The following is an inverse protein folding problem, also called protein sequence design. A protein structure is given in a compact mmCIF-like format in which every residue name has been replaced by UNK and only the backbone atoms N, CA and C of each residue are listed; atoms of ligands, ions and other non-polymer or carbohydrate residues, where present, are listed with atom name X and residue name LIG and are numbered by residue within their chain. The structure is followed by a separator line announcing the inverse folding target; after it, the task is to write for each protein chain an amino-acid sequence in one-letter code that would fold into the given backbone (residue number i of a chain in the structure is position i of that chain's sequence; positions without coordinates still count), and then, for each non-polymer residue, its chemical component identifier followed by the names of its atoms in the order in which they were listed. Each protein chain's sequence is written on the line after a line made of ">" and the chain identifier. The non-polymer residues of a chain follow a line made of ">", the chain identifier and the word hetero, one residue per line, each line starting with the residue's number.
data_IF_378275665288
#
_entry.id   IF_378275665288
#
_cell.length_a   1.000
_cell.length_b   1.000
_cell.length_c   1.000
_cell.angle_alpha   90.00
_cell.angle_beta   90.00
_cell.angle_gamma   90.00
#
_symmetry.space_group_name_H-M   'P 1'
#
loop_
_entity.id
_entity.type
_entity.pdbx_description
1 polymer ?
#
# COMPACT_ATOMS: atom_id res chain seq x y z
N UNK A 1 -56.52 -32.47 8.60
CA UNK A 1 -55.78 -31.43 9.17
C UNK A 1 -54.85 -31.18 9.62
N UNK A 2 -54.33 -32.87 9.96
CA UNK A 2 -52.57 -33.34 10.09
C UNK A 2 -51.60 -32.35 8.92
N UNK A 3 -51.94 -33.10 7.96
CA UNK A 3 -51.05 -32.96 6.73
C UNK A 3 -50.72 -31.17 6.32
N UNK A 4 -51.67 -29.91 6.82
CA UNK A 4 -51.56 -28.78 6.19
C UNK A 4 -50.75 -28.03 7.76
N UNK A 5 -51.07 -28.91 8.37
CA UNK A 5 -49.87 -28.21 9.85
C UNK A 5 -48.69 -28.45 9.47
N UNK A 6 -48.68 -29.27 9.10
CA UNK A 6 -46.86 -30.14 8.95
C UNK A 6 -46.33 -28.97 7.33
N UNK A 7 -47.19 -29.15 6.68
CA UNK A 7 -46.33 -28.21 5.57
C UNK A 7 -46.54 -26.84 6.14
N UNK A 8 -47.26 -26.12 6.45
CA UNK A 8 -47.01 -24.76 7.29
C UNK A 8 -45.92 -24.53 8.02
N UNK A 9 -45.75 -25.52 9.17
CA UNK A 9 -44.42 -25.45 9.69
C UNK A 9 -43.26 -25.62 8.43
N UNK A 10 -43.32 -26.48 8.10
CA UNK A 10 -41.95 -26.74 7.21
C UNK A 10 -41.37 -25.22 6.10
N UNK A 11 -42.91 -24.50 5.76
CA UNK A 11 -42.84 -23.60 5.04
C UNK A 11 -42.58 -21.93 5.64
N UNK A 12 -42.74 -22.13 7.14
CA UNK A 12 -42.29 -21.28 8.04
C UNK A 12 -40.88 -21.28 8.59
N UNK A 13 -40.48 -22.78 8.40
CA UNK A 13 -39.15 -23.11 8.82
C UNK A 13 -37.92 -23.03 7.58
N UNK A 14 -38.59 -22.65 6.75
CA UNK A 14 -37.83 -22.71 5.05
C UNK A 14 -37.68 -21.50 4.92
N UNK A 15 -38.57 -20.62 5.06
CA UNK A 15 -38.89 -19.07 5.61
C UNK A 15 -38.10 -18.41 6.43
N UNK A 16 -37.43 -18.85 7.72
CA UNK A 16 -36.96 -18.33 8.69
C UNK A 16 -35.52 -19.16 8.25
N UNK A 17 -35.53 -19.57 7.79
CA UNK A 17 -33.93 -20.54 7.85
C UNK A 17 -33.56 -19.29 6.16
N UNK A 18 -34.50 -19.12 5.21
CA UNK A 18 -34.04 -17.95 4.08
C UNK A 18 -33.67 -16.79 4.66
N UNK A 19 -34.62 -16.42 5.80
CA UNK A 19 -34.02 -15.12 6.31
C UNK A 19 -33.07 -15.29 7.09
N UNK A 20 -32.56 -15.99 7.69
CA UNK A 20 -31.55 -15.91 8.36
C UNK A 20 -30.30 -16.49 7.60
N UNK A 21 -30.10 -16.81 6.25
CA UNK A 21 -29.49 -16.89 5.39
C UNK A 21 -28.80 -15.49 4.42
N UNK A 22 -30.24 -14.71 4.40
CA UNK A 22 -29.94 -13.40 3.80
C UNK A 22 -29.71 -12.59 4.50
N UNK A 23 -29.76 -12.95 5.76
CA UNK A 23 -29.18 -12.16 7.30
C UNK A 23 -27.84 -12.57 7.06
N UNK A 24 -27.13 -13.22 6.75
CA UNK A 24 -25.86 -13.56 6.96
C UNK A 24 -25.08 -13.05 5.71
N UNK A 25 -26.06 -13.18 4.33
CA UNK A 25 -25.43 -12.37 3.32
C UNK A 25 -25.36 -10.89 3.40
N UNK A 26 -26.49 -10.05 4.24
CA UNK A 26 -26.31 -8.84 3.98
C UNK A 26 -26.35 -8.10 5.73
N UNK A 27 -25.01 -8.29 5.76
CA UNK A 27 -23.83 -7.98 7.10
C UNK A 27 -22.99 -6.65 5.59
N UNK A 28 -23.59 -6.64 4.28
CA UNK A 28 -22.63 -5.77 3.75
C UNK A 28 -22.59 -4.15 3.64
N UNK A 29 -21.65 -3.68 4.02
CA UNK A 29 -21.39 -2.00 4.17
C UNK A 29 -22.10 -1.26 5.14
N UNK A 30 -21.32 -0.85 6.27
CA UNK A 30 -21.82 -0.01 6.83
C UNK A 30 -22.76 1.34 6.47
N UNK A 31 -24.03 1.70 6.87
CA UNK A 31 -24.30 3.42 6.35
C UNK A 31 -22.94 4.05 6.62
N UNK A 32 -22.97 4.68 5.70
CA UNK A 32 -22.55 6.46 5.70
C UNK A 32 -22.45 6.90 7.18
N UNK A 33 -23.86 7.15 7.68
CA UNK A 33 -24.02 7.26 8.97
C UNK A 33 -23.11 5.87 10.68
N UNK A 34 -22.77 5.25 9.73
CA UNK A 34 -22.35 4.42 10.99
C UNK A 34 -20.98 4.56 10.83
N UNK A 35 -20.06 4.63 9.40
CA UNK A 35 -18.69 4.81 8.90
C UNK A 35 -18.06 5.27 10.28
N UNK A 36 -16.98 4.16 10.57
CA UNK A 36 -16.20 4.75 11.65
C UNK A 36 -16.60 4.95 13.27
N UNK A 37 -17.66 4.45 13.44
CA UNK A 37 -18.75 4.27 14.90
C UNK A 37 -17.88 2.84 15.67
N UNK A 38 -16.46 2.66 16.07
CA UNK A 38 -16.36 1.88 16.25
C UNK A 38 -16.69 1.17 18.00
N UNK A 39 -16.74 -0.24 18.47
CA UNK A 39 -16.78 -0.65 19.75
C UNK A 39 -15.55 -0.38 20.23
N UNK A 40 -14.62 -1.23 19.83
CA UNK A 40 -13.45 -1.43 19.21
C UNK A 40 -12.50 -1.10 18.26
N UNK A 41 -11.02 -1.00 18.25
CA UNK A 41 -10.06 -1.17 17.28
C UNK A 41 -9.15 -2.13 18.36
N UNK A 42 -8.59 -3.12 16.86
CA UNK A 42 -7.73 -3.98 17.36
C UNK A 42 -6.50 -3.91 16.03
N UNK A 43 -5.50 -4.98 16.63
CA UNK A 43 -4.19 -4.93 15.62
C UNK A 43 -5.05 -6.49 14.80
N UNK A 44 -4.83 -6.54 13.36
CA UNK A 44 -5.39 -7.23 12.40
C UNK A 44 -3.94 -8.34 11.78
N UNK A 45 -3.86 -8.87 11.50
CA UNK A 45 -3.62 -10.22 10.36
C UNK A 45 -4.49 -10.01 9.33
N UNK A 46 -3.40 -10.49 8.18
CA UNK A 46 -4.04 -11.16 6.90
C UNK A 46 -5.24 -12.47 7.29
N UNK A 47 -6.23 -12.46 6.75
CA UNK A 47 -7.19 -13.50 6.73
C UNK A 47 -7.37 -13.84 5.60
N UNK A 48 -7.22 -13.76 4.68
CA UNK A 48 -7.16 -14.49 3.34
C UNK A 48 -6.07 -14.28 2.64
N UNK A 49 -5.70 -16.15 2.33
CA UNK A 49 -4.49 -15.80 1.43
C UNK A 49 -5.12 -17.28 0.13
N UNK A 50 -4.00 -16.19 -1.41
CA UNK A 50 -4.10 -17.05 -2.37
C UNK A 50 -2.45 -17.25 -3.05
N UNK A 51 -2.54 -18.39 -2.89
CA UNK A 51 -1.45 -19.54 -3.21
C UNK A 51 -1.14 -19.48 -4.89
N UNK A 52 0.10 -19.08 -5.17
CA UNK A 52 0.44 -18.73 -6.82
C UNK A 52 1.59 -19.75 -6.87
N UNK A 53 1.64 -20.33 -8.09
CA UNK A 53 3.07 -20.59 -8.93
C UNK A 53 4.51 -19.88 -8.43
N UNK A 54 4.32 -18.55 -8.63
CA UNK A 54 5.61 -17.29 -8.07
C UNK A 54 5.63 -16.94 -7.04
N UNK A 55 4.24 -17.36 -6.25
CA UNK A 55 4.20 -16.56 -4.53
C UNK A 55 2.72 -16.54 -4.09
N UNK A 56 2.92 -15.98 -2.83
CA UNK A 56 1.80 -15.49 -2.37
C UNK A 56 1.23 -14.30 -2.15
N UNK A 57 -0.44 -14.01 -2.38
CA UNK A 57 -1.09 -12.90 -1.94
C UNK A 57 -2.04 -13.28 -0.61
N UNK A 58 -1.14 -12.56 0.06
CA UNK A 58 -2.49 -12.74 1.41
C UNK A 58 -3.21 -10.89 1.36
N UNK A 59 -4.36 -10.91 2.17
CA UNK A 59 -5.30 -9.86 2.09
C UNK A 59 -5.95 -9.98 3.81
N UNK A 60 -6.01 -8.14 3.92
CA UNK A 60 -6.85 -8.39 4.98
C UNK A 60 -8.40 -8.20 5.05
N UNK A 61 -9.11 -8.58 6.18
CA UNK A 61 -10.84 -8.51 5.51
C UNK A 61 -11.10 -7.08 5.75
N UNK A 62 -11.53 -6.75 4.34
CA UNK A 62 -12.05 -5.28 4.15
C UNK A 62 -13.40 -5.39 4.88
N UNK A 63 -13.85 -6.29 5.31
CA UNK A 63 -15.28 -6.01 5.98
C UNK A 63 -14.57 -5.56 8.02
N UNK A 64 -13.84 -5.42 8.05
CA UNK A 64 -13.48 -5.11 9.18
C UNK A 64 -14.13 -3.54 9.54
N UNK A 65 -14.38 -3.49 10.83
CA UNK A 65 -14.97 -1.69 10.57
C UNK A 65 -13.66 -0.85 10.70
N UNK A 66 -12.92 -1.38 11.04
CA UNK A 66 -10.90 -0.84 11.19
C UNK A 66 -11.08 0.32 9.31
N UNK A 67 -10.71 -1.24 7.91
CA UNK A 67 -10.67 -1.17 7.14
C UNK A 67 -12.04 -0.17 5.85
N UNK A 68 -12.88 -0.70 6.86
CA UNK A 68 -14.26 -0.03 6.20
C UNK A 68 -14.32 1.53 6.32
N UNK A 69 -13.95 1.85 7.47
CA UNK A 69 -13.93 3.21 7.70
C UNK A 69 -12.73 4.12 6.77
N UNK A 70 -11.72 3.53 7.29
CA UNK A 70 -10.52 4.04 6.24
C UNK A 70 -10.79 3.88 4.48
N UNK A 71 -12.12 3.03 4.18
CA UNK A 71 -12.16 3.16 2.91
C UNK A 71 -10.78 2.66 1.78
N UNK A 72 -10.54 1.42 2.91
CA UNK A 72 -8.73 0.44 1.99
C UNK A 72 -9.36 -0.46 2.27
N UNK A 73 -8.72 -1.14 1.38
CA UNK A 73 -8.22 -2.74 1.08
C UNK A 73 -6.77 -3.02 1.21
N UNK A 74 -5.98 -3.31 2.16
CA UNK A 74 -4.58 -3.82 2.82
C UNK A 74 -4.21 -5.62 1.94
N UNK A 75 -2.89 -5.10 1.41
CA UNK A 75 -2.37 -6.80 0.85
C UNK A 75 -1.07 -7.00 0.76
N UNK A 76 -0.53 -7.96 1.05
CA UNK A 76 0.77 -8.26 1.08
C UNK A 76 1.05 -9.62 0.25
N UNK A 77 1.90 -9.12 -1.14
CA UNK A 77 2.64 -9.87 -1.90
C UNK A 77 3.81 -10.45 -1.95
N UNK A 78 4.41 -11.50 -1.93
CA UNK A 78 5.50 -12.16 -1.53
C UNK A 78 5.99 -12.96 -2.97
N UNK A 79 7.01 -12.53 -3.35
CA UNK A 79 7.68 -13.29 -4.65
C UNK A 79 8.67 -13.67 -4.76
N UNK A 80 8.42 -15.39 -4.79
CA UNK A 80 9.62 -16.22 -5.05
C UNK A 80 11.00 -16.09 -5.85
N UNK A 81 12.32 -16.19 -5.59
CA UNK A 81 13.34 -15.56 -6.77
C UNK A 81 12.62 -16.06 -8.20
N UNK A 82 12.66 -15.75 -9.07
CA UNK A 82 12.37 -15.25 -10.46
C UNK A 82 10.51 -15.46 -10.44
N UNK A 83 9.90 -15.00 -9.22
CA UNK A 83 8.57 -14.68 -9.45
C UNK A 83 8.30 -13.74 -10.22
N UNK A 84 7.48 -13.82 -10.66
CA UNK A 84 6.76 -13.06 -11.92
C UNK A 84 5.36 -12.47 -11.01
N UNK A 85 4.67 -11.45 -10.68
CA UNK A 85 3.25 -11.02 -10.44
C UNK A 85 3.03 -10.73 -11.84
N UNK A 86 1.67 -11.35 -12.33
CA UNK A 86 1.19 -11.38 -13.65
C UNK A 86 0.48 -10.08 -13.82
N UNK A 87 0.59 -9.15 -15.35
CA UNK A 87 -0.11 -7.93 -15.07
C UNK A 87 -1.73 -7.86 -14.67
N UNK A 88 -1.71 -6.96 -14.15
CA UNK A 88 -3.27 -5.94 -13.71
C UNK A 88 -3.27 -4.66 -13.59
N UNK A 89 -4.58 -4.45 -13.58
CA UNK A 89 -4.69 -2.91 -12.89
C UNK A 89 -6.08 -2.68 -12.35
N UNK A 90 -6.09 -1.70 -11.19
CA UNK A 90 -7.18 -1.43 -10.13
C UNK A 90 -7.67 -0.10 -10.54
N UNK A 91 -9.21 -0.43 -10.14
CA UNK A 91 -9.75 1.25 -10.22
C UNK A 91 -9.57 2.16 -8.98
N UNK A 92 -8.50 1.55 -8.36
CA UNK A 92 -8.48 2.41 -7.25
C UNK A 92 -6.95 2.72 -7.02
N UNK A 93 -6.58 3.94 -6.86
CA UNK A 93 -5.43 4.09 -6.34
C UNK A 93 -4.44 2.89 -5.19
N UNK A 94 -3.45 2.97 -5.52
CA UNK A 94 -2.59 1.60 -4.52
C UNK A 94 -0.97 2.46 -4.48
N UNK A 95 -0.73 2.37 -2.85
CA UNK A 95 0.53 2.94 -1.87
C UNK A 95 1.28 1.43 -1.71
N UNK A 96 2.25 1.25 -2.79
CA UNK A 96 3.35 0.19 -2.00
C UNK A 96 4.46 0.24 -1.48
N UNK A 97 4.62 -0.34 -0.63
CA UNK A 97 6.06 -0.26 0.43
C UNK A 97 6.59 -1.41 -0.01
N UNK A 98 7.79 -1.74 -0.39
CA UNK A 98 8.58 -3.24 -0.43
C UNK A 98 9.65 -3.46 1.05
N UNK A 99 9.20 -4.20 1.71
CA UNK A 99 9.50 -4.31 3.06
C UNK A 99 10.90 -5.23 2.96
N UNK A 100 10.81 -6.37 2.10
CA UNK A 100 11.78 -6.60 1.71
C UNK A 100 12.34 -7.37 0.59
N UNK A 101 13.40 -7.62 -0.24
CA UNK A 101 13.87 -7.98 -1.26
C UNK A 101 14.12 -7.05 -2.27
N UNK A 102 14.32 -7.13 -3.59
CA UNK A 102 14.28 -6.08 -4.80
C UNK A 102 14.03 -7.25 -6.13
N UNK A 103 13.89 -6.20 -7.17
CA UNK A 103 12.96 -6.33 -8.62
C UNK A 103 12.84 -5.38 -9.45
N UNK A 104 11.97 -5.59 -10.20
CA UNK A 104 11.62 -4.59 -10.95
C UNK A 104 10.16 -4.89 -11.11
N UNK A 105 9.71 -3.34 -11.59
CA UNK A 105 8.20 -3.23 -11.64
C UNK A 105 7.83 -1.94 -12.81
N UNK A 106 7.13 -2.27 -13.69
CA UNK A 106 6.80 -1.24 -14.94
C UNK A 106 5.32 -1.27 -14.70
N UNK A 107 5.02 0.07 -14.64
CA UNK A 107 3.79 0.87 -14.72
C UNK A 107 3.34 1.25 -16.58
N UNK A 108 2.64 0.62 -16.46
CA UNK A 108 2.29 1.39 -17.88
C UNK A 108 0.73 2.51 -18.17
N UNK A 109 1.58 3.43 -18.70
CA UNK A 109 0.70 4.72 -18.95
C UNK A 109 -0.14 5.10 -20.51
N UNK A 110 -1.28 4.43 -20.29
CA UNK A 110 -1.40 4.58 -21.50
C UNK A 110 -1.59 5.50 -22.59
N UNK A 111 -1.53 5.55 -23.15
CA UNK A 111 -0.85 6.44 -24.58
C UNK A 111 0.54 7.26 -24.60
N UNK A 112 1.42 6.76 -23.30
CA UNK A 112 2.73 7.05 -23.38
C UNK A 112 3.60 5.95 -24.43
N UNK A 113 4.69 6.50 -25.06
CA UNK A 113 5.39 5.60 -26.25
C UNK A 113 6.71 4.66 -25.58
N UNK A 114 6.76 3.40 -26.16
CA UNK A 114 7.86 2.80 -25.55
C UNK A 114 9.25 3.60 -25.73
N UNK A 115 9.31 4.51 -24.87
CA UNK A 115 10.91 4.49 -24.86
C UNK A 115 12.16 3.81 -24.39
N UNK A 116 12.11 2.69 -24.03
CA UNK A 116 13.24 1.59 -24.38
C UNK A 116 12.86 0.70 -25.20
N UNK A 117 14.17 0.98 -26.05
CA UNK A 117 14.25 0.04 -26.98
C UNK A 117 15.65 0.08 -27.33
N UNK A 118 16.12 -1.14 -28.65
CA UNK A 118 17.57 -1.51 -28.46
C UNK A 118 17.53 -0.93 -30.10
N UNK A 119 17.99 0.53 -30.51
CA UNK A 119 18.25 0.76 -31.87
C UNK A 119 19.33 0.70 -31.98
N UNK A 120 19.96 0.00 -33.40
CA UNK A 120 21.01 -0.30 -33.80
C UNK A 120 21.72 1.26 -34.36
N UNK A 121 22.18 2.11 -33.59
CA UNK A 121 23.11 2.97 -34.41
C UNK A 121 24.71 2.90 -34.21
N UNK A 122 25.03 3.43 -35.64
CA UNK A 122 26.01 3.40 -35.89
C UNK A 122 27.56 3.91 -35.25
N UNK A 123 27.14 4.42 -34.03
CA UNK A 123 28.51 4.73 -33.28
C UNK A 123 28.95 3.76 -31.69
N UNK A 124 27.35 2.54 -31.51
CA UNK A 124 27.62 1.99 -30.39
C UNK A 124 27.84 0.55 -30.97
N UNK A 125 28.93 0.36 -31.91
CA UNK A 125 29.51 -1.35 -32.15
C UNK A 125 29.37 -2.23 -30.70
N UNK A 126 30.33 -1.56 -30.08
CA UNK A 126 31.01 -2.59 -28.72
C UNK A 126 29.73 -2.74 -27.72
N UNK A 127 28.72 -2.17 -27.23
CA UNK A 127 27.69 -2.72 -26.56
C UNK A 127 26.59 -3.23 -26.71
N UNK A 128 26.32 -2.84 -28.30
CA UNK A 128 25.27 -3.98 -28.49
C UNK A 128 25.68 -5.17 -28.69
N UNK A 129 26.82 -5.73 -29.01
CA UNK A 129 27.54 -6.96 -29.16
C UNK A 129 27.41 -7.60 -28.14
N UNK A 130 27.80 -7.51 -27.45
CA UNK A 130 28.36 -7.98 -25.65
C UNK A 130 26.69 -8.35 -25.20
N UNK A 131 25.27 -7.78 -25.71
CA UNK A 131 24.03 -7.91 -25.41
C UNK A 131 23.67 -9.24 -26.15
N UNK A 132 23.56 -8.84 -27.13
CA UNK A 132 23.18 -9.36 -28.68
C UNK A 132 23.69 -11.07 -28.46
N UNK A 133 25.06 -11.22 -27.81
CA UNK A 133 26.08 -12.47 -28.14
C UNK A 133 25.60 -13.28 -26.85
N UNK A 134 24.86 -13.10 -25.56
CA UNK A 134 24.80 -12.97 -24.46
C UNK A 134 23.35 -13.92 -25.08
N UNK A 135 22.27 -12.83 -25.57
CA UNK A 135 20.67 -13.44 -26.21
C UNK A 135 20.77 -14.24 -27.53
N UNK A 136 20.46 -15.52 -27.47
CA UNK A 136 20.64 -16.33 -28.46
C UNK A 136 19.01 -16.03 -29.37
N UNK A 137 19.74 -15.16 -30.26
CA UNK A 137 18.44 -14.52 -31.59
C UNK A 137 17.27 -13.48 -30.97
N UNK A 138 18.04 -12.56 -30.43
CA UNK A 138 17.02 -11.54 -29.92
C UNK A 138 15.89 -11.18 -30.43
N UNK A 139 14.61 -11.08 -30.02
CA UNK A 139 13.51 -10.37 -31.03
C UNK A 139 13.78 -8.84 -30.78
N UNK A 140 12.99 -8.21 -31.70
CA UNK A 140 13.36 -6.45 -31.37
C UNK A 140 12.47 -6.56 -30.72
N UNK A 141 12.65 -5.60 -29.36
CA UNK A 141 12.11 -5.35 -28.47
C UNK A 141 11.58 -4.16 -28.28
N UNK A 142 10.65 -3.38 -27.55
CA UNK A 142 10.36 -2.23 -27.63
C UNK A 142 9.45 -2.47 -26.34
N UNK A 143 9.48 -1.52 -25.03
CA UNK A 143 8.67 -1.39 -24.14
C UNK A 143 8.97 0.27 -23.09
N UNK A 144 8.24 0.14 -22.49
CA UNK A 144 7.94 1.60 -21.55
C UNK A 144 8.88 1.55 -20.08
N UNK A 145 9.38 2.66 -19.75
CA UNK A 145 10.55 2.45 -18.43
C UNK A 145 9.77 1.04 -17.95
N UNK A 146 11.11 0.55 -17.27
CA UNK A 146 10.76 -0.68 -16.26
C UNK A 146 11.98 0.23 -14.92
N UNK A 147 11.49 0.32 -13.59
CA UNK A 147 11.79 0.83 -12.68
C UNK A 147 12.88 -0.51 -11.62
N UNK A 148 13.73 0.05 -11.15
CA UNK A 148 14.42 -1.39 -10.12
C UNK A 148 14.09 -0.36 -9.07
N UNK A 149 13.14 -1.83 -8.01
CA UNK A 149 12.30 -1.41 -6.96
C UNK A 149 13.33 -2.28 -5.52
N UNK A 150 13.48 -2.01 -4.50
CA UNK A 150 14.46 -2.54 -3.44
C UNK A 150 13.73 -2.00 -2.38
N UNK A 151 14.16 -2.87 -1.06
CA UNK A 151 13.23 -2.48 0.20
C UNK A 151 13.88 -0.97 0.50
N UNK A 152 12.56 -0.68 1.84
CA UNK A 152 12.53 0.57 1.46
C UNK A 152 12.16 1.65 0.46
N UNK A 153 11.33 1.20 -1.13
CA UNK A 153 10.73 2.14 -1.32
C UNK A 153 9.49 1.74 -1.65
N UNK A 154 8.93 3.59 -1.69
CA UNK A 154 7.32 3.61 -1.52
C UNK A 154 7.06 3.99 -3.07
N UNK A 155 6.17 3.14 -3.65
CA UNK A 155 5.85 3.17 -5.14
C UNK A 155 4.45 3.59 -4.78
N UNK A 156 3.86 4.27 -6.28
CA UNK A 156 2.60 4.90 -6.25
C UNK A 156 2.34 4.06 -7.18
N UNK A 157 0.78 3.40 -7.58
CA UNK A 157 0.13 3.01 -8.62
C UNK A 157 -1.17 3.70 -8.81
N UNK A 158 -1.17 4.63 -9.96
CA UNK A 158 -2.34 4.94 -9.91
C UNK A 158 -3.75 4.03 -10.39
N UNK A 159 -4.72 4.44 -10.24
CA UNK A 159 -6.22 4.19 -10.63
C UNK A 159 -5.80 3.33 -12.37
N UNK A 160 -6.09 2.68 -12.41
CA UNK A 160 -6.01 2.39 -14.17
C UNK A 160 -4.93 1.75 -14.97
N UNK A 161 -4.05 1.82 -14.02
CA UNK A 161 -2.74 1.94 -14.37
C UNK A 161 -2.03 0.38 -14.90
N UNK A 162 -2.37 -0.15 -16.08
CA UNK A 162 -1.58 -1.40 -15.99
C UNK A 162 -0.10 -1.82 -15.18
N UNK A 163 0.24 -2.99 -14.47
CA UNK A 163 1.39 -3.19 -13.90
C UNK A 163 2.12 -4.26 -13.36
N UNK A 164 3.21 -4.92 -13.54
CA UNK A 164 3.68 -6.29 -13.46
C UNK A 164 5.02 -5.87 -12.25
N UNK A 165 5.53 -6.87 -11.75
CA UNK A 165 6.99 -6.91 -10.85
C UNK A 165 7.55 -8.78 -10.74
N UNK A 166 8.57 -8.00 -11.10
CA UNK A 166 9.51 -9.79 -11.26
C UNK A 166 10.60 -9.48 -9.85
N UNK A 167 10.62 -10.84 -9.26
CA UNK A 167 11.91 -10.76 -8.56
C UNK A 167 13.05 -11.28 -9.21
N UNK A 168 13.94 -10.44 -9.32
CA UNK A 168 15.83 -10.60 -10.02
C UNK A 168 16.20 -11.26 -8.93
N UNK A 169 16.01 -11.39 -7.72
CA UNK A 169 16.98 -11.30 -6.74
C UNK A 169 16.86 -13.09 -5.86
N UNK A 170 18.05 -13.39 -5.44
CA UNK A 170 17.92 -14.56 -4.62
C UNK A 170 17.03 -14.88 -3.70
N UNK A 171 16.46 -13.32 -3.08
CA UNK A 171 15.24 -13.52 -1.39
C UNK A 171 14.43 -13.14 -1.80
N UNK A 172 13.45 -13.81 -1.38
CA UNK A 172 11.90 -13.38 -1.30
C UNK A 172 11.47 -11.63 -1.61
N UNK A 173 10.71 -10.97 -2.83
CA UNK A 173 10.62 -9.82 -2.76
C UNK A 173 9.37 -9.17 -2.07
N UNK A 174 9.03 -8.86 -1.00
CA UNK A 174 8.00 -8.63 0.03
C UNK A 174 7.37 -7.26 -0.17
N UNK A 175 6.33 -7.23 -0.63
CA UNK A 175 5.66 -5.88 -0.88
C UNK A 175 4.13 -5.81 0.18
N UNK A 176 3.99 -4.80 0.92
CA UNK A 176 2.73 -4.42 1.37
C UNK A 176 2.17 -3.13 1.04
N UNK A 177 0.43 -3.36 0.78
CA UNK A 177 0.06 -2.19 0.09
C UNK A 177 -1.22 -2.01 0.36
N UNK A 178 -1.44 -0.56 0.23
CA UNK A 178 -3.00 -0.09 0.71
C UNK A 178 -3.53 -0.12 -0.78
N UNK A 179 -5.12 -0.14 -1.21
CA UNK A 179 -6.02 0.16 -2.17
C UNK A 179 -6.53 1.16 -1.28
N UNK A 180 -7.09 2.87 -1.99
CA UNK A 180 -7.69 3.18 -1.59
C UNK A 180 -9.49 3.11 -2.22
N UNK A 181 -10.26 2.74 -1.99
CA UNK A 181 -11.22 2.19 -2.89
C UNK A 181 -12.58 3.41 -2.43
N UNK A 182 -12.13 4.19 -1.50
CA UNK A 182 -12.97 5.62 -1.47
C UNK A 182 -12.60 6.42 -2.36
N UNK A 183 -11.33 6.65 -2.93
CA UNK A 183 -10.83 7.75 -3.66
C UNK A 183 -11.91 7.93 -4.95
N UNK A 184 -11.67 9.20 -5.37
CA UNK A 184 -12.80 9.71 -6.14
C UNK A 184 -12.54 9.04 -7.43
N UNK A 185 -11.25 8.59 -7.70
CA UNK A 185 -10.83 8.06 -9.11
C UNK A 185 -11.96 6.52 -8.88
N UNK A 186 -12.51 6.08 -8.35
CA UNK A 186 -13.19 4.84 -8.02
C UNK A 186 -14.72 5.06 -8.23
N UNK A 187 -14.95 4.84 -9.31
CA UNK A 187 -16.16 5.55 -9.60
C UNK A 187 -17.17 4.32 -9.83
N UNK A 188 -16.83 3.54 -9.40
CA UNK A 188 -17.45 2.05 -9.68
C UNK A 188 -18.30 2.07 -7.62
N UNK A 189 -17.90 1.63 -7.15
CA UNK A 189 -18.31 1.09 -5.13
C UNK A 189 -17.10 0.73 -4.51
N UNK A 190 -17.05 1.00 -3.19
CA UNK A 190 -16.31 0.63 -2.29
C UNK A 190 -15.97 -1.21 -2.02
N UNK A 191 -16.12 -1.53 -3.58
CA UNK A 191 -16.22 -3.13 -3.56
C UNK A 191 -14.84 -3.16 -3.89
N UNK A 192 -13.48 -3.60 -3.44
CA UNK A 192 -11.82 -4.26 -4.03
C UNK A 192 -11.87 -5.03 -5.65
N UNK A 193 -11.87 -4.70 -6.24
CA UNK A 193 -11.48 -4.79 -7.73
C UNK A 193 -10.51 -5.22 -8.48
N UNK A 194 -10.14 -5.85 -9.21
CA UNK A 194 -8.46 -6.29 -9.43
C UNK A 194 -8.76 -7.40 -11.29
N UNK A 195 -8.39 -6.14 -12.11
CA UNK A 195 -8.63 -6.51 -13.31
C UNK A 195 -7.14 -7.50 -13.92
N UNK A 196 -7.12 -8.57 -14.10
CA UNK A 196 -6.03 -9.01 -14.47
C UNK A 196 -6.00 -9.44 -15.87
N UNK A 197 -4.88 -8.99 -16.64
CA UNK A 197 -4.67 -9.08 -17.90
C UNK A 197 -3.71 -10.96 -18.07
N UNK A 198 -3.38 -11.50 -16.97
CA UNK A 198 -2.96 -12.46 -17.27
C UNK A 198 -3.57 -13.47 -15.79
N UNK A 199 -3.50 -14.95 -16.09
CA UNK A 199 -3.28 -15.34 -14.60
C UNK A 199 -4.90 -15.50 -14.31
N UNK A 200 -5.34 -15.95 -12.98
CA UNK A 200 -6.45 -16.12 -12.27
C UNK A 200 -6.41 -16.95 -10.77
N UNK A 201 -6.94 -16.86 -9.86
CA UNK A 201 -7.39 -17.65 -8.76
C UNK A 201 -7.37 -19.48 -8.73
N UNK A 202 -6.51 -19.70 -8.29
CA UNK A 202 -6.72 -21.36 -8.82
C UNK A 202 -7.61 -22.14 -8.29
N UNK A 203 -8.23 -23.00 -8.34
CA UNK A 203 -9.22 -23.73 -8.39
C UNK A 203 -9.31 -24.71 -6.92
N UNK A 204 -7.84 -24.78 -6.44
CA UNK A 204 -7.82 -25.75 -5.36
C UNK A 204 -7.12 -25.03 -3.79
N UNK A 205 -7.28 -23.70 -4.41
CA UNK A 205 -6.86 -22.16 -3.18
C UNK A 205 -7.64 -23.27 -1.69
N UNK A 206 -7.03 -23.46 -0.79
CA UNK A 206 -7.34 -23.96 0.74
C UNK A 206 -8.31 -22.86 1.29
N UNK A 207 -9.08 -22.48 1.39
CA UNK A 207 -10.32 -21.78 1.81
C UNK A 207 -11.82 -22.15 2.04
N UNK A 208 -12.23 -22.00 2.89
CA UNK A 208 -13.91 -22.01 2.87
C UNK A 208 -14.95 -22.28 1.95
N UNK A 209 -15.39 -22.31 1.04
CA UNK A 209 -16.06 -22.37 0.39
C UNK A 209 -16.56 -20.93 -0.29
N UNK A 210 -17.26 -19.90 0.49
CA UNK A 210 -17.61 -18.84 0.43
C UNK A 210 -16.72 -17.86 0.26
N UNK A 211 -15.20 -17.90 0.84
CA UNK A 211 -14.40 -16.82 0.62
C UNK A 211 -13.38 -17.32 -0.74
N UNK A 212 -13.38 -18.34 -1.29
CA UNK A 212 -12.51 -19.00 -2.20
C UNK A 212 -13.78 -18.66 -3.67
N UNK A 213 -14.61 -18.40 -3.55
CA UNK A 213 -15.84 -17.85 -4.61
C UNK A 213 -15.44 -16.09 -4.60
N UNK A 214 -15.59 -15.18 -3.23
CA UNK A 214 -15.34 -14.13 -3.39
C UNK A 214 -13.79 -13.62 -3.73
N UNK A 215 -12.95 -13.87 -3.89
CA UNK A 215 -11.63 -14.19 -4.38
C UNK A 215 -11.75 -14.66 -6.20
N UNK A 216 -12.25 -15.70 -6.19
CA UNK A 216 -12.45 -15.52 -7.54
C UNK A 216 -13.33 -14.67 -8.57
N UNK A 217 -14.18 -14.04 -7.69
CA UNK A 217 -14.77 -12.66 -8.61
C UNK A 217 -14.15 -11.47 -8.61
N UNK A 218 -13.33 -11.41 -7.69
CA UNK A 218 -11.93 -10.36 -7.52
C UNK A 218 -11.32 -10.42 -8.54
N UNK A 219 -10.67 -11.58 -8.72
CA UNK A 219 -8.80 -11.48 -9.15
C UNK A 219 -9.06 -12.32 -10.65
N UNK A 220 -9.99 -11.85 -11.49
CA UNK A 220 -9.92 -12.47 -13.01
C UNK A 220 -9.23 -12.22 -14.55
N UNK A 221 -8.56 -12.76 -15.28
CA UNK A 221 -8.18 -12.67 -16.35
C UNK A 221 -9.41 -11.96 -16.90
N UNK A 222 -9.35 -10.58 -17.35
CA UNK A 222 -10.71 -10.00 -18.69
C UNK A 222 -10.52 -10.76 -19.80
N UNK A 223 -9.77 -11.29 -20.43
CA UNK A 223 -9.74 -11.70 -21.62
C UNK A 223 -10.64 -12.80 -21.81
N UNK A 224 -10.95 -13.85 -20.61
CA UNK A 224 -11.44 -14.60 -21.02
C UNK A 224 -13.15 -14.67 -21.40
N UNK A 225 -13.35 -13.58 -21.10
CA UNK A 225 -15.09 -13.06 -20.80
C UNK A 225 -15.36 -12.64 -22.34
N UNK A 226 -14.14 -12.37 -23.25
CA UNK A 226 -14.42 -11.91 -24.79
C UNK A 226 -14.57 -13.24 -25.61
N UNK A 227 -15.25 -12.77 -27.15
CA UNK A 227 -15.15 -13.91 -27.44
C UNK A 227 -13.60 -14.48 -28.41
N UNK A 228 -13.01 -15.04 -28.65
CA UNK A 228 -12.22 -15.90 -29.11
C UNK A 228 -11.73 -14.57 -30.59
N UNK A 229 -13.18 -15.05 -31.27
CA UNK A 229 -12.62 -14.48 -32.77
C UNK A 229 -12.72 -13.15 -32.81
N UNK A 230 -13.71 -12.44 -32.33
CA UNK A 230 -13.28 -11.04 -31.93
C UNK A 230 -12.19 -10.54 -31.68
N UNK A 231 -11.06 -11.37 -30.68
CA UNK A 231 -9.73 -11.00 -30.25
C UNK A 231 -9.44 -11.24 -31.09
N UNK A 232 -8.65 -12.26 -32.13
CA UNK A 232 -8.24 -12.93 -33.02
C UNK A 232 -8.36 -11.86 -33.83
N UNK A 233 -9.55 -11.31 -34.59
CA UNK A 233 -9.43 -10.28 -35.58
C UNK A 233 -8.93 -8.92 -34.95
N UNK A 234 -9.29 -8.55 -33.59
CA UNK A 234 -8.49 -6.84 -33.19
C UNK A 234 -7.24 -7.27 -33.11
N UNK A 235 -6.19 -8.28 -32.40
CA UNK A 235 -5.01 -8.35 -32.13
C UNK A 235 -4.33 -8.55 -33.77
N UNK A 236 -5.17 -9.26 -34.54
CA UNK A 236 -4.93 -9.58 -36.15
C UNK A 236 -3.44 -11.16 -35.64
N UNK A 237 -4.34 -11.57 -34.84
CA UNK A 237 -3.04 -13.44 -34.52
C UNK A 237 -4.03 -14.58 -34.64
N UNK A 238 -3.71 -15.61 -35.14
CA UNK A 238 -4.72 -16.63 -35.10
C UNK A 238 -5.55 -17.18 -33.43
N UNK A 239 -6.40 -17.48 -33.66
CA UNK A 239 -7.35 -17.86 -32.29
C UNK A 239 -6.57 -18.47 -31.46
N UNK A 240 -5.42 -19.41 -32.12
CA UNK A 240 -4.88 -20.43 -31.15
C UNK A 240 -3.90 -19.59 -30.09
N UNK A 241 -3.56 -17.90 -30.50
CA UNK A 241 -2.67 -17.37 -29.14
C UNK A 241 -3.81 -16.65 -28.52
N UNK A 242 -5.02 -16.56 -28.98
CA UNK A 242 -5.52 -15.65 -28.39
C UNK A 242 -6.69 -17.15 -27.13
N UNK A 243 -6.41 -18.08 -27.30
CA UNK A 243 -6.98 -19.23 -26.51
C UNK A 243 -5.89 -19.39 -25.74
N UNK A 244 -4.57 -19.34 -25.49
CA UNK A 244 -3.47 -19.15 -24.57
C UNK A 244 -3.70 -18.07 -23.64
N UNK A 245 -3.94 -16.33 -24.26
CA UNK A 245 -3.87 -16.17 -23.70
C UNK A 245 -5.51 -15.92 -22.45
N UNK A 246 -6.49 -16.64 -22.75
CA UNK A 246 -7.83 -16.95 -22.20
C UNK A 246 -7.10 -18.27 -21.19
N UNK A 247 -6.41 -19.51 -21.65
CA UNK A 247 -6.80 -20.72 -20.64
C UNK A 247 -6.00 -20.13 -19.44
N UNK A 248 -6.63 -21.05 -18.92
CA UNK A 248 -5.73 -21.31 -17.25
C UNK A 248 -4.90 -22.21 -17.44
N UNK A 249 -3.70 -22.67 -17.07
CA UNK A 249 -2.87 -23.44 -16.50
C UNK A 249 -3.70 -23.85 -15.40
N UNK A 250 -4.11 -24.32 -14.93
CA UNK A 250 -5.49 -24.57 -13.83
C UNK A 250 -4.98 -24.77 -12.44
N UNK A 251 -3.53 -24.04 -12.22
CA UNK A 251 -2.72 -23.90 -11.15
C UNK A 251 -1.58 -23.04 -11.03
N UNK A 252 -1.22 -22.02 -12.01
CA UNK A 252 -0.33 -20.97 -11.94
C UNK A 252 -0.68 -19.54 -11.02
N UNK A 253 -2.02 -19.45 -10.92
CA UNK A 253 -2.44 -18.43 -10.29
C UNK A 253 -1.93 -16.63 -10.52
N UNK A 254 -1.83 -16.04 -9.70
CA UNK A 254 -1.37 -14.37 -9.80
C UNK A 254 -0.08 -14.21 -9.92
N UNK A 255 0.77 -14.94 -9.90
CA UNK A 255 1.85 -14.67 -9.90
C UNK A 255 2.74 -16.15 -9.81
N UNK A 256 3.78 -15.91 -11.55
CA UNK A 256 4.25 -17.38 -11.94
C UNK A 256 5.85 -17.00 -11.40
N UNK A 257 6.81 -18.35 -11.54
CA UNK A 257 7.91 -18.61 -11.96
C UNK A 257 7.97 -18.40 -13.90
N UNK A 258 9.16 -17.48 -13.60
CA UNK A 258 9.43 -17.24 -15.19
C UNK A 258 10.62 -18.56 -15.29
N UNK A 259 10.09 -19.10 -16.41
CA UNK A 259 11.06 -20.48 -16.99
C UNK A 259 12.28 -19.86 -16.95
N UNK A 260 13.11 -18.94 -17.54
CA UNK A 260 13.91 -18.07 -17.61
C UNK A 260 13.99 -17.04 -17.14
N UNK A 261 15.05 -16.75 -16.64
CA UNK A 261 15.58 -14.93 -15.76
C UNK A 261 15.25 -13.94 -17.13
N UNK A 262 14.28 -12.91 -16.40
CA UNK A 262 13.87 -12.26 -17.32
C UNK A 262 14.90 -10.49 -17.80
N UNK A 263 14.99 -10.28 -18.69
CA UNK A 263 15.66 -9.32 -19.45
C UNK A 263 15.49 -8.57 -19.91
N UNK A 264 15.72 -7.06 -19.76
CA UNK A 264 14.39 -6.08 -20.33
C UNK A 264 15.94 -5.27 -20.97
N UNK A 265 15.62 -3.77 -22.00
CA UNK A 265 15.97 -3.03 -21.97
C UNK A 265 16.18 -2.19 -21.17
N UNK A 266 17.28 -1.98 -20.54
CA UNK A 266 17.47 -0.54 -19.43
C UNK A 266 18.56 -0.15 -19.29
N UNK A 267 19.03 0.80 -19.04
CA UNK A 267 19.96 1.74 -18.75
C UNK A 267 21.24 0.71 -17.98
N UNK A 268 22.52 0.88 -17.73
CA UNK A 268 23.75 0.40 -17.05
C UNK A 268 23.05 0.95 -15.50
N UNK A 269 23.20 -0.05 -14.85
CA UNK A 269 23.51 0.31 -13.08
C UNK A 269 24.16 1.18 -12.72
N UNK A 270 25.40 1.81 -13.44
CA UNK A 270 26.06 2.73 -12.96
C UNK A 270 26.06 3.96 -13.68
N UNK A 271 24.81 4.44 -14.92
CA UNK A 271 24.28 5.24 -15.01
C UNK A 271 23.01 5.76 -14.30
N UNK A 272 22.64 4.83 -13.38
CA UNK A 272 21.86 5.04 -12.44
C UNK A 272 21.88 6.05 -11.55
N UNK A 273 23.10 5.42 -10.88
CA UNK A 273 23.19 6.22 -9.64
C UNK A 273 24.13 7.76 -9.48
N UNK A 274 24.30 7.74 -11.02
CA UNK A 274 25.22 9.50 -11.13
C UNK A 274 23.67 10.34 -11.08
N UNK A 275 22.66 9.85 -11.95
CA UNK A 275 21.44 10.38 -12.20
C UNK A 275 20.90 10.79 -10.85
N UNK A 276 20.58 10.10 -9.50
CA UNK A 276 19.96 10.35 -8.58
C UNK A 276 20.11 11.41 -7.55
N UNK A 277 21.70 11.49 -7.90
CA UNK A 277 21.91 12.73 -7.53
C UNK A 277 21.67 14.29 -7.94
N UNK A 278 21.56 13.92 -9.30
CA UNK A 278 21.30 15.75 -10.29
C UNK A 278 20.28 16.02 -9.92
N UNK A 279 19.21 15.21 -9.78
CA UNK A 279 17.52 15.95 -9.37
C UNK A 279 17.49 16.51 -8.67
N UNK A 280 18.22 17.25 -7.80
CA UNK A 280 18.15 18.02 -6.52
C UNK A 280 18.36 19.02 -7.28
N UNK A 281 19.05 19.83 -8.23
CA UNK A 281 19.35 20.79 -8.68
C UNK A 281 17.89 21.78 -9.45
N UNK A 282 16.69 21.93 -9.35
CA UNK A 282 16.23 22.97 -9.88
C UNK A 282 16.45 23.69 -10.23
N UNK A 283 17.34 24.44 -11.41
CA UNK A 283 17.52 25.77 -12.11
C UNK A 283 16.24 25.95 -13.26
N UNK A 284 15.60 27.04 -12.48
CA UNK A 284 14.71 27.69 -13.39
C UNK A 284 15.17 28.49 -14.87
N UNK A 285 14.92 27.40 -15.92
CA UNK A 285 15.01 28.32 -16.84
C UNK A 285 13.90 27.95 -17.93
N UNK A 286 13.12 28.60 -18.25
CA UNK A 286 12.07 29.74 -19.33
C UNK A 286 12.16 28.14 -21.12
N UNK A 287 10.99 28.11 -21.01
CA UNK A 287 10.52 27.65 -22.72
C UNK A 287 11.01 27.13 -23.55
N UNK A 288 10.95 25.62 -23.21
CA UNK A 288 11.16 25.03 -24.17
C UNK A 288 9.72 23.58 -24.25
N UNK A 289 9.25 23.07 -25.17
CA UNK A 289 7.93 22.71 -24.86
C UNK A 289 8.08 21.33 -24.95
N UNK A 290 8.17 20.77 -23.75
CA UNK A 290 8.92 19.64 -23.57
C UNK A 290 7.10 18.27 -23.69
N UNK A 291 7.70 17.68 -24.33
CA UNK A 291 6.61 16.63 -24.51
C UNK A 291 5.73 15.82 -23.46
N UNK A 292 4.93 15.36 -23.91
CA UNK A 292 4.20 14.37 -22.93
C UNK A 292 5.27 13.16 -22.20
N UNK A 293 6.10 12.49 -23.35
CA UNK A 293 7.22 11.72 -22.94
C UNK A 293 8.17 12.19 -21.76
N UNK A 294 8.46 13.34 -22.21
CA UNK A 294 9.58 14.49 -20.99
C UNK A 294 8.54 14.56 -20.01
N UNK A 295 7.14 14.76 -19.93
CA UNK A 295 6.76 14.90 -18.30
C UNK A 295 5.91 14.20 -17.42
N UNK A 296 4.59 14.04 -18.35
CA UNK A 296 3.33 12.97 -17.28
C UNK A 296 4.17 11.50 -17.76
N UNK A 297 4.58 10.99 -19.01
CA UNK A 297 5.06 9.62 -19.23
C UNK A 297 6.42 9.12 -18.07
N UNK A 298 6.74 10.40 -17.74
CA UNK A 298 8.67 9.96 -16.94
C UNK A 298 8.11 10.36 -15.40
N UNK A 299 6.92 10.86 -15.27
CA UNK A 299 6.64 11.27 -14.01
C UNK A 299 6.98 9.89 -12.63
N UNK A 300 8.24 10.61 -11.84
CA UNK A 300 8.54 9.77 -10.68
C UNK A 300 7.13 9.45 -10.03
N UNK A 301 7.59 7.92 -9.85
CA UNK A 301 6.61 6.76 -9.46
C UNK A 301 6.88 6.19 -7.79
N UNK A 302 8.27 6.47 -7.74
CA UNK A 302 8.91 5.54 -6.06
C UNK A 302 10.02 6.63 -5.79
N UNK A 303 10.13 6.45 -4.52
CA UNK A 303 10.91 7.01 -3.71
C UNK A 303 11.34 6.29 -2.39
N UNK A 304 11.96 6.17 -2.12
CA UNK A 304 13.28 5.82 -0.86
C UNK A 304 12.98 6.02 0.29
N UNK A 305 12.36 5.12 1.38
CA UNK A 305 12.22 5.40 2.93
C UNK A 305 13.53 5.18 3.91
N UNK A 306 14.56 4.24 3.26
CA UNK A 306 15.26 3.85 3.80
C UNK A 306 16.90 4.75 3.49
N UNK A 307 16.92 5.85 3.61
CA UNK A 307 18.27 6.83 2.83
C UNK A 307 18.52 7.52 4.32
N UNK A 308 19.56 6.59 4.95
CA UNK A 308 19.81 7.22 6.56
C UNK A 308 19.87 8.50 6.62
N UNK A 309 20.62 9.32 5.54
CA UNK A 309 20.56 10.38 5.24
C UNK A 309 19.63 11.46 5.80
N UNK A 310 18.20 10.98 5.24
CA UNK A 310 17.49 12.08 4.35
C UNK A 310 16.26 11.68 5.95
N UNK A 311 16.55 11.52 7.02
CA UNK A 311 15.04 12.02 7.87
C UNK A 311 14.25 13.22 7.80
N UNK A 312 13.14 13.23 7.68
CA UNK A 312 12.61 14.26 7.97
C UNK A 312 12.64 14.94 9.65
N UNK A 313 12.61 13.63 10.17
CA UNK A 313 12.40 14.13 11.79
C UNK A 313 13.42 13.23 12.52
N UNK A 314 14.09 13.75 13.06
CA UNK A 314 15.36 12.94 13.99
C UNK A 314 15.44 13.23 15.51
N UNK A 315 15.91 12.39 15.98
CA UNK A 315 15.91 12.50 17.40
C UNK A 315 17.28 11.22 17.88
N UNK A 316 18.10 11.91 18.04
CA UNK A 316 19.49 10.87 18.57
C UNK A 316 18.75 10.08 19.68
N UNK A 317 17.92 10.12 20.67
CA UNK A 317 17.97 9.76 21.65
C UNK A 317 16.17 8.66 21.16
N UNK A 318 15.59 9.06 20.41
CA UNK A 318 14.49 8.69 20.29
C UNK A 318 13.99 7.56 19.00
N UNK A 319 14.63 8.34 17.54
CA UNK A 319 14.79 7.71 16.68
C UNK A 319 14.34 8.41 15.49
N UNK A 320 13.61 7.85 14.16
CA UNK A 320 13.25 8.96 13.52
C UNK A 320 12.34 8.52 12.60
N UNK A 321 11.85 9.25 11.22
CA UNK A 321 10.88 9.22 10.47
C UNK A 321 10.92 9.73 9.47
N UNK A 322 10.80 9.56 8.31
CA UNK A 322 10.80 9.40 6.74
C UNK A 322 9.17 9.64 6.30
N UNK A 323 8.90 10.96 5.44
CA UNK A 323 7.99 11.06 5.00
C UNK A 323 7.89 10.81 3.45
N UNK A 324 6.77 10.19 2.82
CA UNK A 324 6.79 10.76 1.19
C UNK A 324 5.09 11.11 0.83
N UNK A 325 5.13 12.42 0.76
CA UNK A 325 4.12 13.59 0.36
C UNK A 325 3.95 13.17 -0.82
N UNK A 326 2.86 14.00 -1.59
CA UNK A 326 3.08 15.10 -2.66
C UNK A 326 3.82 15.91 -2.74
N UNK A 327 4.69 16.58 -2.27
CA UNK A 327 6.07 17.12 -2.44
C UNK A 327 7.01 16.16 -2.81
N UNK A 328 7.14 15.35 -2.02
CA UNK A 328 8.71 14.39 -2.64
C UNK A 328 8.30 12.93 -3.49
N UNK A 329 6.88 12.97 -3.82
CA UNK A 329 6.64 12.27 -4.69
C UNK A 329 5.12 12.87 -5.79
N UNK A 330 5.30 13.87 -6.58
CA UNK A 330 4.34 14.31 -7.54
C UNK A 330 2.98 13.66 -7.87
N UNK A 331 3.13 12.81 -7.87
CA UNK A 331 2.06 11.95 -8.16
C UNK A 331 1.31 11.39 -7.10
N UNK A 332 1.84 11.66 -6.17
CA UNK A 332 0.65 11.37 -4.65
C UNK A 332 -0.17 12.70 -4.46
N UNK A 333 -0.23 13.63 -5.58
CA UNK A 333 -0.83 15.04 -5.67
C UNK A 333 -2.20 14.51 -6.25
N UNK A 334 -1.77 13.28 -7.15
CA UNK A 334 -3.13 13.21 -7.70
C UNK A 334 -3.99 11.66 -7.78
N UNK A 335 -3.28 11.17 -6.63
CA UNK A 335 -3.62 9.83 -5.55
C UNK A 335 -4.57 10.38 -4.34
N UNK A 336 -4.21 11.35 -3.96
CA UNK A 336 -3.83 11.80 -2.22
C UNK A 336 -4.06 11.03 -1.62
N UNK A 337 -2.65 10.28 -1.68
CA UNK A 337 -2.18 9.42 -0.62
C UNK A 337 -1.03 9.76 -0.22
N UNK A 338 -0.14 9.39 1.25
CA UNK A 338 1.02 9.66 1.56
C UNK A 338 1.89 8.86 2.11
N UNK A 339 2.96 8.22 2.81
CA UNK A 339 3.44 7.62 3.44
C UNK A 339 4.26 7.95 4.01
N UNK A 340 4.61 7.17 5.55
CA UNK A 340 5.47 7.41 6.32
C UNK A 340 6.34 6.01 6.99
N UNK A 341 7.50 5.91 7.06
CA UNK A 341 8.19 4.64 7.59
C UNK A 341 9.44 5.62 8.76
N UNK A 342 8.75 5.01 10.35
CA UNK A 342 9.13 5.62 11.52
C UNK A 342 10.37 4.25 11.96
N UNK A 343 10.85 4.88 12.70
CA UNK A 343 12.04 3.85 13.72
C UNK A 343 11.66 4.70 14.97
N UNK A 344 11.14 3.82 16.11
CA UNK A 344 11.41 4.06 17.69
C UNK A 344 12.56 3.57 18.39
N UNK A 345 13.66 4.13 18.65
CA UNK A 345 14.57 3.71 19.78
C UNK A 345 13.67 2.46 21.16
N UNK A 346 14.77 1.88 22.00
CA UNK A 346 14.30 1.08 22.67
C UNK A 346 13.52 2.13 23.88
N UNK A 347 12.41 1.79 24.33
CA UNK A 347 11.47 2.71 25.41
C UNK A 347 10.97 4.16 25.12
N UNK A 348 11.81 4.47 23.37
CA UNK A 348 10.76 6.11 23.25
C UNK A 348 9.24 5.62 23.21
N UNK A 349 9.17 7.11 22.74
CA UNK A 349 7.47 7.21 22.67
C UNK A 349 7.42 8.13 21.38
N UNK A 350 6.14 8.07 20.75
CA UNK A 350 5.66 8.57 19.67
C UNK A 350 5.20 10.07 20.62
N UNK A 351 4.88 11.19 20.60
CA UNK A 351 4.05 12.21 21.04
C UNK A 351 2.61 11.79 20.61
N UNK A 352 1.73 12.27 21.91
CA UNK A 352 0.48 12.14 21.59
C UNK A 352 0.21 12.97 20.64
N UNK A 353 -0.65 12.63 19.16
CA UNK A 353 -1.31 13.52 18.59
C UNK A 353 -2.43 12.82 18.29
N UNK A 354 -3.20 13.79 16.87
CA UNK A 354 -3.78 13.28 16.48
C UNK A 354 -3.81 13.92 14.42
N UNK A 355 -4.20 13.06 13.59
CA UNK A 355 -4.25 13.52 12.45
C UNK A 355 -5.11 14.68 12.39
N UNK A 356 -4.75 15.64 11.22
CA UNK A 356 -6.07 16.59 11.02
C UNK A 356 -6.46 15.97 9.18
N UNK A 357 -5.81 15.73 8.62
CA UNK A 357 -6.32 14.97 7.68
C UNK A 357 -6.23 13.59 7.01
N UNK A 358 -7.29 12.71 6.49
CA UNK A 358 -6.89 11.71 6.11
C UNK A 358 -6.69 10.05 7.27
N UNK A 359 -6.77 9.34 6.96
CA UNK A 359 -6.78 7.99 8.15
C UNK A 359 -5.20 7.73 8.30
N UNK A 360 -4.69 6.66 8.93
CA UNK A 360 -3.65 6.12 8.98
C UNK A 360 -3.38 4.72 9.48
N UNK A 361 -3.39 3.94 8.40
CA UNK A 361 -3.02 2.44 8.15
C UNK A 361 -1.47 2.11 8.53
N UNK A 362 -1.38 1.65 9.72
CA UNK A 362 -0.06 1.78 10.32
C UNK A 362 0.01 0.10 10.07
N UNK A 363 1.34 -0.52 9.22
CA UNK A 363 1.38 -1.86 9.60
C UNK A 363 3.02 -1.91 10.37
N UNK A 364 3.38 -2.91 11.12
CA UNK A 364 4.30 -3.04 11.84
C UNK A 364 5.43 -3.96 11.38
N UNK A 365 6.43 -3.39 10.86
CA UNK A 365 7.71 -4.18 10.07
C UNK A 365 8.94 -4.93 11.16
N UNK A 366 9.12 -4.26 12.21
CA UNK A 366 9.94 -4.90 13.07
C UNK A 366 9.71 -4.39 14.70
N UNK A 367 9.89 -5.23 15.78
CA UNK A 367 9.79 -5.19 16.94
C UNK A 367 8.94 -5.14 17.11
N UNK A 368 8.44 -3.81 18.22
CA UNK A 368 6.59 -4.38 19.22
C UNK A 368 6.25 -3.10 19.90
N UNK A 369 5.00 -2.04 20.16
CA UNK A 369 4.96 -1.13 20.58
C UNK A 369 3.54 -1.43 21.48
N UNK A 370 3.71 -0.88 22.94
CA UNK A 370 2.17 -0.37 23.50
C UNK A 370 1.55 0.83 22.70
N UNK A 371 0.31 0.32 21.93
CA UNK A 371 -0.60 1.71 21.69
C UNK A 371 -1.63 2.17 22.25
N UNK A 372 -1.73 3.13 22.08
CA UNK A 372 -3.44 3.70 22.73
C UNK A 372 -4.15 4.60 21.76
N UNK A 373 -4.99 4.16 21.22
CA UNK A 373 -6.09 4.92 20.59
C UNK A 373 -7.07 5.24 21.37
N UNK A 374 -7.69 7.11 21.28
CA UNK A 374 -8.72 7.63 21.97
C UNK A 374 -9.60 8.22 20.72
N UNK A 375 -11.34 8.00 20.91
CA UNK A 375 -11.66 8.50 20.39
C UNK A 375 -12.16 10.26 21.20
N UNK A 376 -13.45 10.64 20.34
CA UNK A 376 -14.13 12.17 20.07
C UNK A 376 -14.38 12.26 21.89
N UNK A 377 -15.43 10.58 22.35
CA UNK A 377 -15.96 10.97 23.42
C UNK A 377 -14.99 10.46 24.84
N UNK A 378 -13.67 10.15 24.33
CA UNK A 378 -12.46 9.95 25.21
C UNK A 378 -12.59 8.17 25.57
N UNK A 379 -13.10 7.69 24.96
CA UNK A 379 -13.11 5.96 25.46
C UNK A 379 -11.29 5.58 24.68
N UNK A 380 -11.14 4.67 25.43
CA UNK A 380 -10.23 3.99 25.00
C UNK A 380 -10.38 3.16 24.26
N UNK A 381 -10.43 3.31 22.77
CA UNK A 381 -10.71 2.29 21.44
C UNK A 381 -9.56 0.99 21.52
N UNK A 382 -8.26 1.23 21.24
CA UNK A 382 -7.24 0.29 21.77
C UNK A 382 -6.38 0.32 22.64
N UNK A 383 -6.10 -0.12 23.47
CA UNK A 383 -4.81 -0.30 24.40
C UNK A 383 -3.51 -1.48 24.17
N UNK A 384 -3.47 -2.12 23.08
CA UNK A 384 -2.94 -3.33 22.52
C UNK A 384 -1.22 -3.06 22.48
N UNK A 385 -0.19 -4.13 22.46
CA UNK A 385 0.79 -4.34 22.02
C UNK A 385 1.15 -5.06 21.02
N UNK A 386 0.91 -4.60 19.74
CA UNK A 386 1.32 -4.63 18.64
C UNK A 386 3.03 -5.09 18.37
N UNK A 387 2.97 -6.33 17.21
CA UNK A 387 3.87 -6.97 17.18
C UNK A 387 4.16 -6.61 15.21
N UNK A 388 5.61 -7.26 14.79
CA UNK A 388 5.74 -7.17 13.63
C UNK A 388 4.58 -8.02 12.99
N UNK A 389 4.58 -7.50 11.64
CA UNK A 389 2.99 -7.91 10.75
C UNK A 389 1.96 -7.71 11.11
N UNK A 390 1.49 -6.80 12.31
CA UNK A 390 0.27 -6.39 12.56
C UNK A 390 0.09 -5.06 11.76
N UNK A 391 -1.38 -5.14 11.54
CA UNK A 391 -1.60 -3.51 10.45
C UNK A 391 -3.07 -3.46 11.48
N UNK A 392 -3.03 -2.41 11.66
CA UNK A 392 -4.72 -1.66 12.45
C UNK A 392 -4.48 -0.01 11.70
N UNK A 393 -5.80 0.49 11.69
CA UNK A 393 -6.25 2.10 11.56
C UNK A 393 -6.18 2.69 12.69
N UNK A 394 -5.91 4.10 12.32
CA UNK A 394 -5.97 5.46 13.31
C UNK A 394 -6.52 5.99 12.80
N UNK A 395 -8.16 5.95 12.84
CA UNK A 395 -9.16 7.33 12.02
C UNK A 395 -8.75 8.48 12.07
N UNK A 396 -9.18 9.07 11.28
CA UNK A 396 -9.09 10.86 11.25
C UNK A 396 -9.41 11.79 12.53
N UNK A 397 -8.78 12.17 13.16
CA UNK A 397 -8.84 13.21 14.40
C UNK A 397 -9.07 12.07 15.85
N UNK A 398 -8.61 10.97 15.63
CA UNK A 398 -8.13 10.25 16.68
C UNK A 398 -6.84 10.23 17.96
N UNK A 399 -7.03 10.32 18.38
CA UNK A 399 -5.95 10.65 19.10
C UNK A 399 -4.71 9.33 19.11
N UNK A 400 -3.35 9.31 19.18
CA UNK A 400 -2.83 8.44 19.54
C UNK A 400 -1.36 8.57 19.86
N UNK A 401 -0.84 7.24 20.28
CA UNK A 401 0.49 7.27 20.67
C UNK A 401 1.01 6.42 20.96
N UNK A 402 2.31 5.44 20.50
CA UNK A 402 3.07 4.65 21.02
C UNK A 402 4.28 4.88 22.06
N UNK A 403 4.48 3.84 22.61
CA UNK A 403 6.06 3.52 23.39
C UNK A 403 6.57 1.88 23.01
N UNK A 404 7.49 2.19 22.22
CA UNK A 404 8.34 1.17 22.06
C UNK A 404 8.61 0.13 22.97
N UNK A 405 8.45 -0.99 22.71
CA UNK A 405 9.26 -1.73 23.35
C UNK A 405 10.98 -2.07 23.54
N UNK A 406 11.48 -3.32 24.18
CA UNK A 406 12.67 -3.24 24.16
C UNK A 406 13.59 -3.66 22.91
N UNK A 407 13.05 -3.88 21.95
CA UNK A 407 13.83 -4.05 20.59
C UNK A 407 13.33 -2.94 19.80
N UNK A 408 13.03 -1.71 20.16
CA UNK A 408 12.72 -0.88 19.27
C UNK A 408 11.12 -1.27 18.61
N UNK A 409 10.49 -0.08 18.05
CA UNK A 409 9.59 0.13 17.09
C UNK A 409 9.30 -0.05 15.90
N UNK A 410 9.41 -0.63 14.91
CA UNK A 410 9.44 0.07 13.25
C UNK A 410 8.11 -0.17 12.47
N UNK A 411 7.60 0.54 11.56
CA UNK A 411 6.52 1.20 11.19
C UNK A 411 6.46 1.59 10.04
N UNK A 412 5.71 1.46 9.13
CA UNK A 412 5.20 2.20 8.08
C UNK A 412 3.73 2.74 8.06
N UNK A 413 3.66 3.41 7.59
CA UNK A 413 1.85 4.24 7.72
C UNK A 413 1.45 4.58 6.51
N UNK A 414 0.70 3.89 5.70
CA UNK A 414 -0.01 4.39 4.70
C UNK A 414 -0.88 5.74 5.34
N UNK A 415 -1.31 6.59 4.61
CA UNK A 415 -2.31 7.69 5.04
C UNK A 415 -2.89 8.10 3.51
N UNK A 416 -4.60 8.04 3.89
CA UNK A 416 -5.54 8.51 3.23
C UNK A 416 -5.74 10.21 2.98
N UNK A 417 -4.27 10.50 2.67
CA UNK A 417 -4.44 12.03 2.07
C UNK A 417 -2.60 12.36 1.45
N UNK A 418 -2.66 13.41 0.47
CA UNK A 418 -1.63 13.45 -0.33
C UNK A 418 -0.44 14.57 0.41
N UNK A 419 -1.37 15.12 1.88
CA UNK A 419 -1.14 16.28 2.38
C UNK A 419 -0.76 15.97 4.00
N UNK A 420 -0.14 15.19 4.63
CA UNK A 420 -0.20 14.05 5.93
C UNK A 420 0.19 15.83 6.73
N UNK A 421 -1.02 16.34 7.83
CA UNK A 421 -0.65 16.93 8.78
C UNK A 421 -1.12 16.85 10.01
N UNK A 422 -0.73 16.81 10.97
CA UNK A 422 -0.68 15.94 12.63
C UNK A 422 -0.31 17.26 13.61
N UNK A 423 -1.46 17.27 15.00
CA UNK A 423 -1.60 18.29 15.70
C UNK A 423 -0.58 17.16 16.89
N UNK A 424 0.48 17.47 17.62
CA UNK A 424 1.22 17.04 18.60
C UNK A 424 0.28 17.95 20.02
N UNK A 425 0.16 16.94 20.95
CA UNK A 425 -0.31 16.99 22.23
C UNK A 425 0.52 17.31 23.49
N UNK A 426 2.43 17.07 22.97
CA UNK A 426 3.37 16.88 23.83
C UNK A 426 4.64 17.23 23.61
N UNK A 427 5.43 17.61 23.93
CA UNK A 427 6.51 18.30 23.02
C UNK A 427 6.68 19.76 22.65
N UNK A 428 7.58 19.94 21.85
CA UNK A 428 8.00 21.48 21.72
C UNK A 428 7.19 22.24 20.63
N UNK A 429 6.53 21.29 19.93
CA UNK A 429 5.55 22.17 18.94
C UNK A 429 3.99 21.32 18.96
N UNK A 430 3.90 20.91 20.45
CA UNK A 430 2.49 21.07 20.95
C UNK A 430 1.55 21.77 21.12
N UNK A 431 -0.01 21.42 21.03
CA UNK A 431 -0.93 22.33 21.57
C UNK A 431 -1.23 22.89 22.61
N UNK A 432 -0.41 21.66 24.09
CA UNK A 432 -0.75 22.51 25.20
C UNK A 432 0.25 23.16 25.27
N UNK A 433 1.73 23.46 24.42
CA UNK A 433 2.90 24.41 24.50
C UNK A 433 2.36 25.36 23.28
N UNK A 434 1.57 25.50 23.15
CA UNK A 434 0.86 26.66 22.56
C UNK A 434 -0.08 27.56 22.94
N UNK A 435 -1.08 26.99 24.10
CA UNK A 435 -1.92 27.51 25.01
C UNK A 435 -1.44 28.65 26.09
N UNK A 436 -1.79 29.58 25.86
CA UNK A 436 -1.57 30.90 27.44
C UNK A 436 -1.80 30.02 28.88
N UNK A 437 -0.40 30.05 29.47
CA UNK A 437 -0.28 29.70 31.09
C UNK A 437 -1.49 29.83 31.34
N UNK A 438 -2.67 31.03 31.30
CA UNK A 438 -3.87 31.01 32.26
C UNK A 438 -5.02 30.06 31.53
N UNK A 439 -4.66 29.76 30.42
CA UNK A 439 -5.74 29.01 29.71
C UNK A 439 -5.68 27.25 31.20
N UNK A 440 -5.02 26.97 30.67
CA UNK A 440 -4.14 25.75 31.37
C UNK A 440 -4.28 25.50 32.81
N UNK A 441 -4.29 26.55 33.53
CA UNK A 441 -4.21 27.02 35.41
C UNK A 441 -5.46 26.84 35.53
N UNK A 442 -6.71 27.56 34.57
CA UNK A 442 -7.97 28.02 35.09
C UNK A 442 -8.44 26.20 34.59
N UNK A 443 -8.41 25.73 33.00
CA UNK A 443 -9.24 24.68 32.84
C UNK A 443 -8.20 23.18 33.91
N UNK A 444 -7.11 23.02 34.11
CA UNK A 444 -6.85 21.99 34.89
C UNK A 444 -6.41 22.16 36.70
N UNK A 445 -6.80 23.19 37.09
CA UNK A 445 -6.99 23.83 38.29
C UNK A 445 -5.48 23.58 38.85
N UNK A 446 -4.43 23.72 38.07
CA UNK A 446 -3.00 23.86 38.36
C UNK A 446 -2.04 25.16 38.66
N UNK A 447 -0.86 24.69 39.45
CA UNK A 447 -0.07 26.45 39.83
C UNK A 447 0.36 26.81 38.47
N UNK A 448 0.84 28.19 38.40
CA UNK A 448 1.53 27.99 37.19
C UNK A 448 2.83 27.84 37.01
N UNK A 449 3.50 27.76 38.15
CA UNK A 449 4.82 26.48 37.89
C UNK A 449 4.21 24.93 37.51
N UNK A 450 3.41 23.90 37.40
CA UNK A 450 3.05 23.48 36.84
C UNK A 450 2.58 23.21 35.69
N UNK A 451 1.76 24.49 35.39
CA UNK A 451 1.08 24.36 33.87
C UNK A 451 2.52 24.83 32.97
N UNK A 452 3.40 25.76 33.55
CA UNK A 452 5.05 25.81 32.92
C UNK A 452 5.94 24.30 32.68
N UNK A 453 5.77 23.78 33.47
CA UNK A 453 6.17 22.49 33.38
C UNK A 453 5.56 21.46 32.39
N UNK A 454 4.18 21.41 32.40
CA UNK A 454 3.72 20.86 31.22
C UNK A 454 4.41 21.50 29.96
N UNK A 455 4.10 22.38 29.73
CA UNK A 455 4.81 23.27 28.23
C UNK A 455 5.87 22.75 28.09
N UNK A 456 6.60 22.67 28.89
CA UNK A 456 8.73 23.08 28.79
C UNK A 456 9.24 22.01 29.24
N UNK A 457 8.64 20.88 30.00
CA UNK A 457 9.70 19.77 30.31
C UNK A 457 10.18 18.86 29.39
N UNK A 458 9.42 18.97 28.44
CA UNK A 458 10.06 17.49 27.08
C UNK A 458 11.23 18.54 26.38
N UNK A 459 11.01 20.29 26.50
CA UNK A 459 12.59 20.86 25.95
C UNK A 459 11.99 20.89 24.70
N UNK A 460 13.24 20.78 23.94
CA UNK A 460 13.10 20.80 22.53
C UNK A 460 12.88 19.80 21.72
N UNK A 461 11.93 18.55 22.61
CA UNK A 461 11.69 17.67 21.58
C UNK A 461 10.24 17.73 21.05
N UNK A 462 10.56 17.24 19.63
CA UNK A 462 8.97 17.03 19.38
C UNK A 462 8.88 15.86 18.35
N UNK A 463 7.75 15.63 18.31
CA UNK A 463 7.53 14.28 17.37
C UNK A 463 7.84 12.81 18.31
N UNK A 464 9.29 12.66 18.11
CA UNK A 464 9.89 11.61 18.97
C UNK A 464 10.31 11.96 20.17
N UNK A 465 9.70 11.29 20.95
CA UNK A 465 10.06 11.35 22.19
C UNK A 465 11.08 10.48 22.87
N UNK A 466 12.34 11.09 23.83
CA UNK A 466 13.16 10.04 24.33
C UNK A 466 12.44 9.49 25.63
N UNK A 467 12.89 8.35 26.24
CA UNK A 467 12.18 7.46 27.44
C UNK A 467 12.58 8.65 28.57
N UNK A 468 11.47 8.56 29.23
CA UNK A 468 11.55 9.75 30.08
C UNK A 468 12.74 9.06 31.30
N UNK A 469 13.45 9.91 31.61
CA UNK A 469 14.16 9.74 32.79
C UNK A 469 13.68 10.19 33.96
N UNK A 470 13.64 9.43 34.68
CA UNK A 470 12.85 9.75 36.35
C UNK A 470 13.99 10.73 36.91
N UNK A 471 13.78 12.21 36.49
CA UNK A 471 14.33 13.47 37.20
C UNK A 471 13.05 13.88 37.98
N UNK A 472 12.95 13.05 39.37
CA UNK A 472 12.54 13.80 40.41
C UNK A 472 13.80 14.92 40.88
#
# INVERSE_FOLDING_TARGET
>A
MASINFLLVLSLSLVLLSAAMAERQTRLQLSEEQQCRFQSLSAAQPSQRIESEGGITELWDERQDQFQCAGVVAMRNTLRPNGLSLPNYHPAPRLVFIEQGQGFISITFPGCAETYHAHRTQRTRESTEEWERKQRGSVRDLHQKVHRIRRGDIIALPAGAAHWAYNDGNEELIAVSINDVNHQSNQLDQKFRAFYLAGGVPRRSSGGGGQQEQARETFQNIFRAFDTKLLAEAYNVPEEIIKRMQTEEEERGLSVIAREHMSFIRPDEEQEQGQEQEQWGGRQSAADHNGLEETFCTMKILSSVENRREADIYSRQAGKVNVVDSHKLPILRFMDLSAEKGNLYPNALLSIHWAQHGHSIVYVTRGDAQVQIVNHVGQNMMNDRVKQGDMFVVPQYYTSTATAGNNGFEWVSFKTTGWPMRSPMAGYTSVIRAMPLQVLTNAYQMSPRQAEGLKMNRGGQSYLLAPGGKQY
#
